data_IF_781990329139
#
_entry.id   IF_781990329139
#
_cell.length_a   1.000
_cell.length_b   1.000
_cell.length_c   1.000
_cell.angle_alpha   90.00
_cell.angle_beta   90.00
_cell.angle_gamma   90.00
#
_symmetry.space_group_name_H-M   'P 1'
#
loop_
_entity.id
_entity.type
_entity.pdbx_description
1 polymer ?
#
# COMPACT_ATOMS: atom_id res chain seq x y z
N UNK A 1 -8.84 62.84 49.69
CA UNK A 1 -8.11 63.00 50.02
C UNK A 1 -7.55 61.34 49.89
N UNK A 2 -6.74 60.51 49.06
CA UNK A 2 -5.84 59.61 49.25
C UNK A 2 -6.18 58.76 48.08
N UNK A 3 -5.13 59.10 46.97
CA UNK A 3 -4.49 57.81 46.30
C UNK A 3 -5.42 56.78 45.85
N UNK A 4 -5.62 56.81 44.45
CA UNK A 4 -5.43 55.56 43.34
C UNK A 4 -4.19 54.46 44.03
N UNK A 5 -4.35 53.58 43.29
CA UNK A 5 -3.56 52.06 42.55
C UNK A 5 -4.59 51.59 42.10
N UNK A 6 -4.47 51.42 40.83
CA UNK A 6 -4.90 50.38 39.72
C UNK A 6 -4.03 49.43 39.60
N UNK A 7 -4.59 48.00 39.80
CA UNK A 7 -3.44 46.70 39.24
C UNK A 7 -3.91 46.14 38.44
N UNK A 8 -3.28 46.14 37.10
CA UNK A 8 -3.71 46.04 35.66
C UNK A 8 -2.76 44.39 35.62
N UNK A 9 -3.05 43.40 35.31
CA UNK A 9 -2.37 42.15 35.52
C UNK A 9 -2.13 41.80 34.08
N UNK A 10 -1.00 42.23 33.57
CA UNK A 10 -0.55 42.36 31.80
C UNK A 10 0.39 40.88 31.58
N UNK A 11 -0.77 39.74 31.26
CA UNK A 11 0.15 38.21 30.75
C UNK A 11 1.17 38.52 29.57
N UNK A 12 2.51 38.79 29.97
CA UNK A 12 3.02 38.48 28.56
C UNK A 12 2.88 37.53 27.90
N UNK A 13 3.00 36.91 26.96
CA UNK A 13 3.03 36.08 25.66
C UNK A 13 4.40 36.26 25.64
N UNK A 14 5.68 35.76 26.30
CA UNK A 14 7.04 35.22 25.83
C UNK A 14 6.62 34.45 24.58
N UNK A 15 6.93 34.56 23.34
CA UNK A 15 7.31 34.18 21.88
C UNK A 15 9.04 33.40 22.41
N UNK A 16 9.03 32.42 23.08
CA UNK A 16 10.55 31.90 22.82
C UNK A 16 10.63 30.99 21.31
N UNK A 17 11.28 31.96 20.74
CA UNK A 17 12.09 31.59 19.20
C UNK A 17 13.18 30.90 19.73
N UNK A 18 13.04 29.94 19.91
CA UNK A 18 14.57 28.81 20.18
C UNK A 18 14.68 28.22 18.87
N UNK A 19 15.55 28.51 18.37
CA UNK A 19 16.08 27.36 16.72
C UNK A 19 16.60 26.25 17.43
N UNK A 20 16.52 24.88 16.76
CA UNK A 20 17.22 23.92 16.89
C UNK A 20 16.60 23.14 18.08
N UNK A 21 15.16 22.52 18.02
CA UNK A 21 15.30 21.38 18.98
C UNK A 21 14.34 20.12 17.94
N UNK A 22 14.91 19.45 17.58
CA UNK A 22 13.39 18.10 17.00
C UNK A 22 12.99 17.85 18.25
N UNK A 23 11.80 18.64 18.56
CA UNK A 23 10.83 18.06 19.48
C UNK A 23 10.56 16.65 19.13
N UNK A 24 10.65 15.79 19.74
CA UNK A 24 10.12 14.46 19.09
C UNK A 24 8.29 14.15 18.45
N UNK A 25 8.65 14.39 17.14
CA UNK A 25 7.20 14.15 16.54
C UNK A 25 6.83 12.72 16.80
N UNK A 26 5.97 12.82 17.10
CA UNK A 26 4.84 11.61 17.46
C UNK A 26 5.41 10.73 16.56
N UNK A 27 5.97 9.54 16.79
CA UNK A 27 6.47 8.73 16.00
C UNK A 27 5.78 8.89 14.41
N UNK A 28 6.22 9.37 13.52
CA UNK A 28 5.57 9.45 12.23
C UNK A 28 5.29 8.29 11.69
N UNK A 29 4.25 7.68 11.40
CA UNK A 29 4.15 6.37 10.57
C UNK A 29 5.45 6.06 9.62
N UNK A 30 5.97 4.96 9.74
CA UNK A 30 6.94 5.01 8.93
C UNK A 30 6.26 5.16 7.47
N UNK A 31 6.97 5.88 6.43
CA UNK A 31 6.58 6.32 5.30
C UNK A 31 6.23 4.81 4.65
N UNK A 32 5.00 4.58 3.67
CA UNK A 32 5.72 3.26 2.60
C UNK A 32 6.91 4.09 1.85
N UNK A 33 7.59 3.37 1.27
CA UNK A 33 8.43 4.01 0.58
C UNK A 33 8.96 2.66 -0.63
N UNK A 34 8.49 1.23 -0.15
CA UNK A 34 8.28 0.52 -1.45
C UNK A 34 6.92 0.04 -2.05
N UNK A 35 6.73 -0.08 -2.95
CA UNK A 35 5.88 -0.59 -3.51
C UNK A 35 5.58 -1.70 -4.74
N UNK A 36 4.75 -2.85 -4.56
CA UNK A 36 5.33 -3.88 -5.48
C UNK A 36 3.64 -3.80 -6.28
N UNK A 37 3.84 -3.58 -7.32
CA UNK A 37 2.37 -4.03 -8.09
C UNK A 37 2.37 -4.98 -9.00
N UNK A 38 1.50 -5.55 -8.95
CA UNK A 38 1.18 -6.96 -9.63
C UNK A 38 -0.40 -6.63 -10.57
N UNK A 39 -0.47 -6.37 -12.23
CA UNK A 39 -1.74 -6.39 -12.82
C UNK A 39 -1.48 -7.56 -13.42
N UNK A 40 -2.82 -8.03 -13.50
CA UNK A 40 -3.41 -9.18 -14.14
C UNK A 40 -5.15 -9.46 -14.64
N UNK A 41 -4.81 -10.86 -15.31
CA UNK A 41 -6.22 -11.33 -15.62
C UNK A 41 -6.63 -12.31 -15.25
N UNK A 42 -7.78 -12.96 -14.72
CA UNK A 42 -8.29 -14.22 -14.14
C UNK A 42 -9.35 -15.25 -15.88
N UNK A 43 -9.16 -16.05 -16.04
CA UNK A 43 -9.99 -16.83 -16.41
C UNK A 43 -11.44 -16.50 -15.82
N UNK A 44 -12.65 -16.54 -16.38
CA UNK A 44 -14.04 -17.06 -15.90
C UNK A 44 -14.07 -17.95 -15.17
N UNK A 45 -13.75 -18.91 -15.05
CA UNK A 45 -13.61 -20.29 -14.35
C UNK A 45 -12.38 -20.18 -13.44
N UNK A 46 -12.86 -20.71 -12.07
CA UNK A 46 -11.83 -20.29 -10.89
C UNK A 46 -11.83 -18.99 -10.37
N UNK A 47 -12.38 -18.04 -11.23
CA UNK A 47 -11.72 -16.90 -10.74
C UNK A 47 -12.13 -15.89 -9.61
N UNK A 48 -13.44 -16.74 -8.78
CA UNK A 48 -14.32 -16.43 -7.44
C UNK A 48 -13.16 -17.57 -6.60
N UNK A 49 -12.85 -18.60 -6.71
CA UNK A 49 -11.83 -19.36 -5.81
C UNK A 49 -10.67 -18.66 -5.67
N UNK A 50 -10.26 -17.83 -6.80
CA UNK A 50 -8.87 -17.28 -6.85
C UNK A 50 -9.28 -16.25 -5.62
N UNK A 51 -9.96 -15.23 -6.27
CA UNK A 51 -10.27 -13.95 -5.44
C UNK A 51 -10.37 -14.34 -3.66
N UNK A 52 -11.10 -15.12 -3.34
CA UNK A 52 -11.54 -16.10 -2.26
C UNK A 52 -10.33 -16.42 -1.64
N UNK A 53 -9.47 -17.48 -2.18
CA UNK A 53 -8.25 -17.71 -1.51
C UNK A 53 -7.02 -16.34 -1.17
N UNK A 54 -7.18 -15.53 -2.49
CA UNK A 54 -6.26 -14.25 -2.18
C UNK A 54 -6.83 -12.99 -1.29
N UNK A 55 -7.72 -13.01 -0.77
CA UNK A 55 -8.47 -12.13 0.01
C UNK A 55 -8.16 -12.74 1.29
N UNK A 56 -8.64 -14.55 2.09
CA UNK A 56 -8.58 -14.69 2.81
C UNK A 56 -7.78 -16.00 3.50
N UNK A 57 -6.44 -16.17 2.34
CA UNK A 57 -5.30 -16.77 2.71
C UNK A 57 -4.04 -15.87 2.21
N UNK A 58 -3.61 -15.56 1.04
CA UNK A 58 -2.43 -14.98 0.66
C UNK A 58 -1.83 -13.65 1.08
N UNK A 59 -3.05 -12.93 1.18
CA UNK A 59 -2.51 -11.76 1.52
C UNK A 59 -2.03 -11.25 2.86
N UNK A 60 -3.32 -11.98 3.34
CA UNK A 60 -2.83 -12.16 5.33
C UNK A 60 -1.77 -12.67 5.66
N UNK A 61 -1.30 -13.62 4.81
CA UNK A 61 0.10 -14.35 5.39
C UNK A 61 0.88 -13.65 4.45
N UNK A 62 1.19 -12.85 3.59
CA UNK A 62 2.05 -11.85 3.20
C UNK A 62 1.78 -10.70 4.14
N UNK A 63 1.06 -10.65 4.29
CA UNK A 63 1.45 -9.16 5.58
C UNK A 63 1.64 -9.55 6.78
N UNK A 64 1.68 -10.57 7.42
CA UNK A 64 2.46 -11.21 8.54
C UNK A 64 3.68 -10.77 8.33
N UNK A 65 4.30 -10.40 7.32
CA UNK A 65 6.17 -10.60 7.00
C UNK A 65 6.72 -8.89 7.59
N UNK A 66 7.52 -9.28 8.09
CA UNK A 66 8.15 -8.15 8.45
C UNK A 66 8.53 -6.92 7.22
N UNK A 67 8.28 -5.97 7.63
CA UNK A 67 7.70 -4.63 6.57
C UNK A 67 6.79 -4.86 5.56
N UNK A 68 6.31 -5.72 5.30
CA UNK A 68 5.01 -5.67 4.38
C UNK A 68 4.18 -4.61 5.50
N UNK A 69 3.59 -3.21 5.40
CA UNK A 69 2.36 -2.41 5.43
C UNK A 69 0.99 -2.71 5.41
N UNK A 70 0.79 -2.71 4.06
CA UNK A 70 -0.83 -2.67 3.87
C UNK A 70 -0.60 -3.54 2.22
N UNK A 71 -1.88 -4.07 1.87
CA UNK A 71 -1.94 -4.41 0.28
C UNK A 71 -3.59 -3.89 -0.25
N UNK A 72 -3.71 -3.78 -1.19
CA UNK A 72 -4.71 -3.13 -2.21
C UNK A 72 -5.49 -3.84 -3.37
N UNK A 73 -6.21 -4.30 -3.72
CA UNK A 73 -7.04 -5.41 -4.63
C UNK A 73 -8.25 -4.85 -5.29
N UNK A 74 -7.68 -4.21 -6.64
CA UNK A 74 -8.73 -3.20 -7.32
C UNK A 74 -9.36 -4.32 -8.41
N UNK A 75 -10.42 -4.55 -8.40
CA UNK A 75 -10.91 -4.84 -10.16
C UNK A 75 -11.29 -3.63 -11.04
N UNK A 76 -10.76 -3.59 -12.08
CA UNK A 76 -10.89 -2.65 -12.89
C UNK A 76 -12.53 -2.57 -13.15
N UNK A 77 -13.10 -1.15 -13.61
CA UNK A 77 -14.17 -1.17 -13.98
C UNK A 77 -14.51 -0.83 -15.57
N UNK A 78 -15.17 -1.86 -16.21
CA UNK A 78 -15.25 -1.27 -17.91
C UNK A 78 -15.47 0.43 -17.60
N UNK A 79 -14.48 0.97 -18.35
CA UNK A 79 -15.31 2.31 -18.84
C UNK A 79 -15.68 2.26 -20.29
N UNK A 80 -16.97 2.71 -20.20
CA UNK A 80 -17.22 3.10 -21.69
C UNK A 80 -16.11 3.72 -22.19
N UNK A 81 -16.03 3.67 -23.56
CA UNK A 81 -14.74 3.72 -24.08
C UNK A 81 -14.68 4.79 -23.65
N UNK A 82 -13.43 5.48 -23.60
CA UNK A 82 -13.64 6.78 -23.17
C UNK A 82 -12.08 7.47 -22.12
N UNK A 83 -10.88 6.59 -22.18
CA UNK A 83 -9.66 7.30 -21.58
C UNK A 83 -8.61 6.21 -21.86
N UNK A 84 -7.60 6.43 -22.50
CA UNK A 84 -6.38 6.26 -22.89
C UNK A 84 -5.39 5.33 -23.27
N UNK A 85 -4.64 5.53 -24.38
CA UNK A 85 -4.35 4.58 -25.70
C UNK A 85 -3.09 3.93 -24.37
N UNK A 86 -3.23 2.91 -23.93
CA UNK A 86 -2.21 1.78 -23.14
C UNK A 86 -2.20 0.77 -24.59
N UNK A 87 -1.48 0.47 -25.49
CA UNK A 87 -1.07 -0.19 -26.37
C UNK A 87 -1.07 -1.58 -26.16
N UNK A 88 -1.78 -2.15 -25.72
CA UNK A 88 -1.71 -3.74 -25.54
C UNK A 88 -1.05 -4.26 -26.27
N UNK A 89 -0.28 -5.28 -26.32
CA UNK A 89 0.32 -6.41 -27.54
C UNK A 89 -0.98 -7.09 -28.26
N UNK A 90 -0.81 -7.29 -29.59
CA UNK A 90 -1.66 -8.27 -30.27
C UNK A 90 -1.78 -9.45 -30.12
N UNK A 91 -0.69 -9.91 -29.69
CA UNK A 91 -0.05 -11.62 -29.23
C UNK A 91 -1.15 -12.14 -28.30
N UNK A 92 -2.16 -13.22 -28.89
CA UNK A 92 -3.28 -13.58 -28.06
C UNK A 92 -2.64 -14.02 -26.52
N UNK A 93 -1.47 -15.04 -26.92
CA UNK A 93 -0.50 -15.41 -25.34
C UNK A 93 -0.19 -14.80 -24.02
N UNK A 94 -0.26 -13.52 -24.67
CA UNK A 94 -0.44 -12.44 -23.56
C UNK A 94 -1.76 -11.85 -22.96
N UNK A 95 -2.24 -11.82 -21.94
CA UNK A 95 -3.83 -11.59 -21.00
C UNK A 95 -3.02 -9.96 -21.20
N UNK A 96 -4.18 -9.30 -21.84
CA UNK A 96 -4.35 -8.11 -21.56
C UNK A 96 -3.74 -6.99 -20.63
N UNK A 97 -3.92 -7.57 -18.99
CA UNK A 97 -3.66 -7.64 -17.90
C UNK A 97 -4.33 -6.13 -17.34
N UNK A 98 -5.07 -6.32 -17.12
CA UNK A 98 -6.43 -4.58 -16.98
C UNK A 98 -7.43 -4.84 -15.95
N UNK A 99 -7.80 -6.13 -16.16
CA UNK A 99 -8.98 -6.46 -15.18
C UNK A 99 -8.86 -6.67 -14.08
N UNK A 100 -7.09 -6.55 -13.29
CA UNK A 100 -7.35 -6.70 -11.92
C UNK A 100 -6.20 -5.87 -11.31
N UNK A 101 -5.90 -5.30 -10.32
CA UNK A 101 -4.57 -4.52 -9.87
C UNK A 101 -4.21 -5.04 -8.59
N UNK A 102 -3.03 -5.46 -8.22
CA UNK A 102 -2.97 -5.75 -6.68
C UNK A 102 -1.31 -5.17 -6.26
N UNK A 103 -1.69 -4.18 -5.53
CA UNK A 103 -0.34 -3.19 -4.74
C UNK A 103 -0.28 -3.55 -3.71
N UNK A 104 0.74 -4.04 -2.73
CA UNK A 104 1.81 -4.60 -1.46
C UNK A 104 2.53 -3.03 -1.33
N UNK A 105 2.23 -2.60 0.24
CA UNK A 105 3.02 -1.42 0.20
C UNK A 105 4.20 -2.28 1.21
N UNK A 106 5.05 -1.48 1.03
CA UNK A 106 6.30 -1.96 2.26
C UNK A 106 6.70 -0.71 2.96
N UNK A 107 7.80 -0.87 4.18
CA UNK A 107 8.51 0.13 4.60
C UNK A 107 9.49 0.62 3.56
N UNK A 108 10.11 0.07 2.68
CA UNK A 108 10.96 0.01 2.04
C UNK A 108 11.27 -1.04 0.93
N UNK A 109 11.71 -0.56 -0.78
CA UNK A 109 11.63 -1.71 -1.66
C UNK A 109 12.72 -2.57 -1.60
N UNK A 110 13.53 -2.48 -0.77
CA UNK A 110 14.50 -4.09 -0.33
C UNK A 110 13.67 -5.21 0.83
N UNK A 111 12.69 -4.52 1.15
CA UNK A 111 12.01 -5.44 1.59
C UNK A 111 11.25 -6.70 0.69
N UNK A 112 11.18 -6.32 -0.68
CA UNK A 112 10.47 -7.20 -1.36
C UNK A 112 11.87 -7.90 -2.34
N UNK A 113 13.02 -7.79 -1.86
CA UNK A 113 14.08 -8.34 -2.15
C UNK A 113 14.73 -9.80 -1.73
N UNK A 114 14.55 -10.15 -0.56
CA UNK A 114 14.25 -11.16 0.58
C UNK A 114 14.00 -11.04 1.78
N UNK A 115 12.98 -12.58 0.92
CA UNK A 115 12.56 -13.81 -0.30
C UNK A 115 11.74 -12.88 -1.57
N UNK A 116 12.49 -12.74 -2.49
CA UNK A 116 11.66 -12.20 -3.90
C UNK A 116 10.29 -12.37 -3.92
N UNK A 117 9.09 -12.02 -4.39
CA UNK A 117 8.00 -12.44 -5.10
C UNK A 117 7.93 -13.74 -5.79
N UNK A 118 8.78 -14.17 -6.28
CA UNK A 118 8.68 -15.29 -7.28
C UNK A 118 9.35 -16.39 -6.44
N UNK A 119 10.45 -16.12 -5.40
CA UNK A 119 10.44 -17.24 -4.12
C UNK A 119 9.38 -17.19 -3.15
N UNK A 120 8.97 -16.54 -2.92
CA UNK A 120 7.25 -16.42 -2.27
C UNK A 120 6.83 -17.07 -2.52
N UNK A 121 5.97 -17.01 -4.26
CA UNK A 121 5.38 -17.75 -4.99
C UNK A 121 5.53 -19.03 -5.18
N UNK A 122 7.11 -19.72 -4.86
CA UNK A 122 7.63 -21.36 -5.37
C UNK A 122 7.34 -21.85 -4.00
N UNK A 123 7.51 -21.14 -2.98
CA UNK A 123 7.23 -21.38 -1.72
C UNK A 123 5.65 -22.22 -1.09
N UNK A 124 4.82 -21.51 -1.73
CA UNK A 124 3.64 -22.05 -1.51
C UNK A 124 3.25 -23.38 -1.34
N UNK A 125 1.90 -23.45 -0.88
CA UNK A 125 1.58 -24.97 -1.34
C UNK A 125 1.13 -25.75 -2.50
N UNK A 126 1.26 -26.70 -2.50
CA UNK A 126 0.85 -26.75 -4.26
C UNK A 126 -0.86 -26.11 -4.49
N UNK A 127 -1.48 -26.66 -4.10
CA UNK A 127 -2.88 -25.38 -4.00
C UNK A 127 -2.83 -23.97 -3.88
N UNK A 128 -1.76 -23.02 -3.32
CA UNK A 128 -1.34 -21.97 -3.42
C UNK A 128 -0.59 -21.54 -4.70
N UNK A 129 0.22 -22.91 -5.49
CA UNK A 129 0.76 -22.96 -6.75
C UNK A 129 -0.15 -22.63 -7.82
N UNK A 130 -1.15 -23.57 -7.74
CA UNK A 130 -2.16 -23.74 -8.64
C UNK A 130 -2.78 -21.74 -8.96
N UNK A 131 -3.05 -21.40 -7.68
CA UNK A 131 -3.68 -20.30 -7.95
C UNK A 131 -3.00 -19.24 -8.33
N UNK A 132 -1.70 -19.35 -8.13
CA UNK A 132 -0.55 -18.38 -8.92
C UNK A 132 -0.67 -18.30 -10.22
N UNK A 133 -0.79 -20.11 -10.75
CA UNK A 133 -0.65 -20.26 -12.11
C UNK A 133 -1.97 -19.85 -13.02
N UNK A 134 -2.96 -19.73 -12.16
CA UNK A 134 -4.02 -19.71 -13.19
C UNK A 134 -3.88 -17.99 -14.30
#
# INVERSE_FOLDING_TARGET
MGMTVAGGVATALVTTTDALGQGARPHAATPDRGLWATWYDLPVEGREAYLSWLHGTYLPALLKRPGYLWAAHYAAREREAGGTQIQHTTDPKVGTGFHYILLVGATDADVFGNPTPSAINAALPEAGRKMIAM
#
